data_IF_586274981499
#
_entry.id   IF_586274981499
#
_cell.length_a   1.000
_cell.length_b   1.000
_cell.length_c   1.000
_cell.angle_alpha   90.00
_cell.angle_beta   90.00
_cell.angle_gamma   90.00
#
_symmetry.space_group_name_H-M   'P 1'
#
loop_
_entity.id
_entity.type
_entity.pdbx_description
1 polymer ?
#
# COMPACT_ATOMS: atom_id res chain seq x y z
N UNK A 1 -0.55 18.09 37.13
CA UNK A 1 1.12 18.68 36.13
C UNK A 1 0.70 18.54 34.95
N UNK A 2 1.13 19.76 33.79
CA UNK A 2 0.88 19.47 32.75
C UNK A 2 1.87 18.71 32.03
N UNK A 3 1.00 17.08 31.49
CA UNK A 3 2.42 16.85 30.72
C UNK A 3 3.28 17.08 29.34
N UNK A 4 4.38 16.34 29.68
CA UNK A 4 5.62 17.42 28.30
C UNK A 4 5.35 16.10 27.39
N UNK A 5 4.89 16.99 26.26
CA UNK A 5 4.46 16.38 24.66
C UNK A 5 5.47 17.13 23.53
N UNK A 6 5.90 16.32 23.12
CA UNK A 6 6.95 16.80 22.12
C UNK A 6 6.79 15.59 20.63
N UNK A 7 6.53 16.50 19.62
CA UNK A 7 6.82 16.12 18.60
C UNK A 7 7.67 16.04 17.81
N UNK A 8 8.79 15.03 17.30
CA UNK A 8 10.03 15.20 16.84
C UNK A 8 9.91 14.17 15.37
N UNK A 9 9.84 14.98 14.05
CA UNK A 9 9.67 14.09 12.78
C UNK A 9 11.21 13.39 12.44
N UNK A 10 11.24 12.46 12.00
CA UNK A 10 12.24 11.91 11.26
C UNK A 10 12.42 12.07 9.91
N UNK A 11 11.64 11.47 9.33
CA UNK A 11 11.11 11.56 8.14
C UNK A 11 8.97 12.27 8.00
N UNK A 12 9.02 12.18 6.79
CA UNK A 12 7.32 12.28 6.75
C UNK A 12 7.08 13.83 6.86
N UNK A 13 7.72 14.51 6.97
CA UNK A 13 7.75 16.14 7.34
C UNK A 13 8.62 17.17 6.11
N UNK A 14 7.78 18.07 5.57
CA UNK A 14 7.49 19.03 4.83
C UNK A 14 8.20 18.48 3.15
N UNK A 15 7.93 17.45 3.32
CA UNK A 15 7.71 16.91 1.84
C UNK A 15 6.87 15.69 1.83
N UNK A 16 7.14 14.64 0.65
CA UNK A 16 6.21 13.40 0.69
C UNK A 16 7.43 12.13 1.18
N UNK A 17 7.93 12.33 1.83
CA UNK A 17 8.73 11.14 2.42
C UNK A 17 7.90 10.15 3.62
N UNK A 18 8.33 9.01 3.46
CA UNK A 18 7.60 7.99 4.52
C UNK A 18 7.41 8.75 6.25
N UNK A 19 6.21 8.37 6.34
CA UNK A 19 6.00 8.83 7.99
C UNK A 19 7.15 7.89 8.86
N UNK A 20 7.94 8.94 9.97
CA UNK A 20 8.45 8.37 10.73
C UNK A 20 8.59 9.37 11.65
N UNK A 21 8.00 9.05 12.99
CA UNK A 21 7.59 10.28 14.19
C UNK A 21 8.10 9.83 15.23
N UNK A 22 8.98 10.74 16.10
CA UNK A 22 9.18 10.64 17.77
C UNK A 22 8.31 11.11 18.67
N UNK A 23 7.11 10.49 19.30
CA UNK A 23 5.94 11.44 19.98
C UNK A 23 6.64 10.65 21.30
N UNK A 24 6.96 11.93 22.32
CA UNK A 24 7.29 11.76 23.62
C UNK A 24 6.31 12.15 24.56
N UNK A 25 5.99 11.60 25.26
CA UNK A 25 4.94 11.59 26.40
C UNK A 25 5.43 11.55 28.00
N UNK A 26 5.62 12.97 28.71
CA UNK A 26 6.39 12.81 29.79
C UNK A 26 8.34 11.90 29.51
N UNK A 27 8.55 11.10 29.85
CA UNK A 27 9.54 10.67 29.82
C UNK A 27 9.23 9.38 28.74
N UNK A 28 8.33 8.86 28.28
CA UNK A 28 8.07 7.41 27.34
C UNK A 28 7.70 8.07 25.78
N UNK A 29 8.63 7.71 25.13
CA UNK A 29 8.55 7.67 23.59
C UNK A 29 8.14 6.70 22.88
N UNK A 30 7.00 6.92 22.16
CA UNK A 30 6.74 5.81 21.35
C UNK A 30 7.65 6.67 19.44
N UNK A 31 7.56 5.58 18.65
CA UNK A 31 8.01 5.91 17.36
C UNK A 31 7.01 5.43 16.65
N UNK A 32 6.01 6.40 15.99
CA UNK A 32 5.10 6.76 15.40
C UNK A 32 5.20 6.40 13.96
N UNK A 33 4.91 4.85 13.52
CA UNK A 33 5.19 4.69 12.22
C UNK A 33 6.37 4.41 12.00
N UNK A 34 7.05 3.41 10.80
CA UNK A 34 8.86 3.27 10.70
C UNK A 34 8.63 2.94 8.92
N UNK A 35 8.03 4.20 8.18
CA UNK A 35 7.94 3.92 6.75
C UNK A 35 9.26 3.62 6.23
N UNK A 36 9.50 3.43 4.80
CA UNK A 36 10.63 3.31 4.34
C UNK A 36 10.06 3.56 2.97
N UNK A 37 10.88 4.45 2.38
CA UNK A 37 10.94 4.99 0.85
C UNK A 37 11.54 4.10 0.11
N UNK A 38 10.98 4.08 -1.51
CA UNK A 38 11.23 2.91 -2.55
C UNK A 38 12.92 2.79 -2.51
N UNK A 39 13.31 3.45 -2.41
CA UNK A 39 15.39 3.52 -2.25
C UNK A 39 15.79 3.31 -1.14
N UNK A 40 15.41 3.01 -0.09
CA UNK A 40 15.61 2.32 1.08
C UNK A 40 16.39 3.17 1.35
N UNK A 41 16.75 4.60 1.57
CA UNK A 41 17.76 5.34 2.31
C UNK A 41 17.83 5.02 3.74
N UNK A 42 19.00 5.11 3.79
CA UNK A 42 19.74 5.06 5.07
C UNK A 42 19.90 5.98 5.78
N UNK A 43 19.14 7.58 5.28
CA UNK A 43 19.91 8.64 6.27
C UNK A 43 18.73 8.32 7.21
N UNK A 44 17.21 8.52 6.86
CA UNK A 44 15.91 8.33 7.93
C UNK A 44 16.74 6.68 9.45
N UNK A 45 17.22 5.98 9.20
CA UNK A 45 17.66 4.55 9.92
C UNK A 45 18.82 5.51 10.26
N UNK A 46 20.04 6.35 10.17
CA UNK A 46 20.52 6.91 11.01
C UNK A 46 20.65 8.13 11.72
N UNK A 47 18.95 8.89 11.53
CA UNK A 47 18.62 9.50 12.73
C UNK A 47 17.61 8.51 13.82
N UNK A 48 17.05 7.47 13.16
CA UNK A 48 16.40 6.35 14.03
C UNK A 48 17.46 5.83 14.85
N UNK A 49 18.51 5.23 14.71
CA UNK A 49 19.33 4.94 15.46
C UNK A 49 20.17 5.78 16.68
N UNK A 50 20.23 6.97 16.40
CA UNK A 50 20.86 8.19 17.25
C UNK A 50 19.98 8.17 18.75
N UNK A 51 18.27 7.73 18.22
CA UNK A 51 17.41 8.09 19.04
C UNK A 51 17.37 6.81 19.62
N UNK A 52 17.54 5.68 19.14
CA UNK A 52 17.12 4.04 19.41
C UNK A 52 16.82 3.23 20.59
N UNK A 53 18.02 3.90 21.61
CA UNK A 53 17.68 3.64 22.91
C UNK A 53 16.86 4.46 24.29
N UNK A 54 16.21 5.76 22.83
CA UNK A 54 14.93 6.32 23.89
C UNK A 54 13.66 5.39 23.49
N UNK A 55 13.88 5.14 22.15
CA UNK A 55 12.19 4.13 22.24
C UNK A 55 11.88 3.11 23.13
N UNK A 56 10.56 4.08 23.50
CA UNK A 56 9.97 2.67 23.98
C UNK A 56 9.00 1.43 23.94
N UNK A 57 8.27 2.60 22.64
CA UNK A 57 6.87 1.63 21.86
C UNK A 57 7.38 2.31 20.29
N UNK A 58 6.57 1.18 19.63
CA UNK A 58 6.27 1.35 18.16
C UNK A 58 5.23 1.39 17.75
N UNK A 59 4.31 2.42 16.87
CA UNK A 59 2.67 2.67 17.01
C UNK A 59 2.66 2.06 15.63
N UNK A 60 2.07 1.41 14.95
CA UNK A 60 2.14 0.92 13.20
C UNK A 60 0.44 1.57 13.21
N UNK A 61 0.44 2.32 12.09
CA UNK A 61 -1.02 2.42 11.45
C UNK A 61 -1.16 2.05 10.51
N UNK A 62 -0.87 1.09 9.12
CA UNK A 62 -1.29 0.20 7.92
C UNK A 62 -0.09 -0.39 7.56
N UNK A 63 -0.44 -1.45 6.67
CA UNK A 63 0.42 -2.68 6.65
C UNK A 63 1.44 -2.27 5.57
N UNK A 64 1.52 -1.27 4.64
CA UNK A 64 2.34 -0.82 3.52
C UNK A 64 3.50 -0.26 3.91
N UNK A 65 4.53 -0.67 3.09
CA UNK A 65 5.82 -0.43 3.64
C UNK A 65 6.42 0.99 3.50
N UNK A 66 5.18 2.13 3.75
CA UNK A 66 5.04 3.51 3.98
C UNK A 66 4.96 3.60 5.26
N UNK A 67 4.35 2.33 5.67
CA UNK A 67 4.63 3.02 7.45
C UNK A 67 5.07 1.76 7.91
N UNK A 68 5.43 0.84 7.40
CA UNK A 68 6.32 -0.36 8.40
C UNK A 68 7.03 -0.71 7.62
N UNK A 69 7.95 -0.21 6.53
CA UNK A 69 8.99 -0.77 5.56
C UNK A 69 10.40 -0.87 6.80
N UNK A 70 10.35 -0.35 7.16
CA UNK A 70 12.11 -0.26 7.90
C UNK A 70 11.49 -1.07 9.32
N UNK A 71 10.68 -1.77 9.66
CA UNK A 71 10.59 -2.39 10.71
C UNK A 71 11.23 -3.48 10.32
N UNK A 72 11.44 -4.62 9.42
CA UNK A 72 11.95 -5.56 9.27
C UNK A 72 13.64 -5.36 9.75
N UNK A 73 14.19 -4.08 9.24
CA UNK A 73 15.55 -3.87 9.36
C UNK A 73 15.44 -3.33 10.76
N UNK A 74 15.22 -2.98 11.34
CA UNK A 74 14.99 -2.46 12.69
C UNK A 74 15.41 -2.74 13.66
N UNK A 75 14.23 -4.42 13.52
CA UNK A 75 13.95 -5.40 14.19
C UNK A 75 14.82 -6.22 14.48
N UNK A 76 15.29 -6.67 13.03
CA UNK A 76 15.82 -8.02 12.59
C UNK A 76 17.01 -7.74 12.87
N UNK A 77 17.71 -6.54 12.61
CA UNK A 77 19.05 -6.06 12.73
C UNK A 77 19.56 -5.98 14.43
N UNK A 78 18.37 -5.89 15.27
CA UNK A 78 18.27 -5.68 16.76
C UNK A 78 18.72 -4.23 16.96
N UNK A 79 18.40 -3.37 16.05
CA UNK A 79 18.61 -1.92 16.55
C UNK A 79 17.77 -1.18 17.54
N UNK A 80 16.33 -2.01 17.19
CA UNK A 80 15.43 -1.16 18.28
C UNK A 80 15.04 -2.90 18.85
N UNK A 81 14.73 -2.88 20.36
CA UNK A 81 14.17 -3.92 21.26
C UNK A 81 13.21 -3.30 21.66
N UNK A 82 11.36 -3.55 21.64
CA UNK A 82 11.08 -2.30 22.00
C UNK A 82 9.35 -3.09 21.68
N UNK A 83 8.27 -3.57 22.40
CA UNK A 83 6.79 -3.82 21.74
C UNK A 83 6.83 -2.92 21.28
N UNK A 84 5.88 -3.57 19.87
CA UNK A 84 5.18 -3.08 18.64
C UNK A 84 3.61 -3.08 18.85
N UNK A 85 2.76 -2.22 19.03
CA UNK A 85 1.76 -2.25 18.62
C UNK A 85 1.34 -1.88 17.35
N UNK A 86 -0.25 -3.05 17.29
CA UNK A 86 -0.60 -2.94 15.90
C UNK A 86 -2.13 -3.53 15.36
N UNK A 87 -2.83 -3.50 14.65
CA UNK A 87 -4.28 -4.63 14.79
C UNK A 87 -3.72 -5.56 13.82
N UNK A 88 -4.88 -6.61 14.16
CA UNK A 88 -4.23 -7.43 13.40
C UNK A 88 -4.22 -7.75 12.24
N UNK A 89 -5.10 -6.96 11.31
CA UNK A 89 -4.90 -7.13 9.86
C UNK A 89 -3.71 -6.12 9.67
N UNK A 90 -3.03 -4.99 10.33
CA UNK A 90 -2.04 -4.38 9.92
C UNK A 90 -0.68 -5.69 10.37
N UNK A 91 -0.83 -6.00 11.19
CA UNK A 91 0.32 -7.34 11.57
C UNK A 91 -0.11 -9.02 10.23
N UNK A 92 -0.87 -9.01 9.89
CA UNK A 92 -1.03 -10.13 9.04
C UNK A 92 -0.56 -9.53 7.25
N UNK A 93 -1.61 -8.62 6.83
CA UNK A 93 -1.34 -7.90 6.37
C UNK A 93 0.32 -7.24 5.79
N UNK A 94 0.62 -6.54 7.09
CA UNK A 94 1.92 -6.19 7.00
C UNK A 94 2.90 -7.08 6.30
N UNK A 95 3.14 -8.25 6.93
CA UNK A 95 4.12 -9.49 6.84
C UNK A 95 4.20 -9.59 5.22
N UNK A 96 2.44 -10.00 4.36
CA UNK A 96 2.62 -10.00 3.21
C UNK A 96 3.22 -8.76 2.03
N UNK A 97 2.61 -7.76 2.74
CA UNK A 97 3.67 -6.72 1.76
C UNK A 97 5.29 -6.55 1.94
N UNK A 98 5.84 -7.17 3.06
CA UNK A 98 7.34 -7.36 3.18
C UNK A 98 7.81 -8.44 2.36
N UNK A 99 6.84 -9.82 2.55
CA UNK A 99 7.32 -10.46 1.72
C UNK A 99 7.32 -10.38 0.41
N UNK A 100 6.32 -9.80 -0.32
CA UNK A 100 5.93 -9.66 -1.31
C UNK A 100 7.42 -8.59 -2.16
N UNK A 101 7.51 -7.24 -1.38
CA UNK A 101 8.56 -6.09 -1.50
C UNK A 101 9.98 -6.84 -0.94
N UNK A 102 10.19 -7.90 -0.55
CA UNK A 102 11.66 -8.71 -0.52
C UNK A 102 11.54 -9.58 -1.97
N UNK A 103 10.66 -10.50 -2.32
CA UNK A 103 10.38 -11.40 -3.33
C UNK A 103 10.70 -10.74 -4.79
N UNK A 104 9.89 -9.50 -4.47
CA UNK A 104 9.69 -8.30 -5.87
C UNK A 104 11.08 -7.81 -6.09
N UNK A 105 11.98 -7.29 -5.42
CA UNK A 105 13.58 -6.91 -5.45
C UNK A 105 14.70 -7.81 -5.58
N UNK A 106 14.52 -9.16 -4.90
CA UNK A 106 15.33 -10.70 -4.69
C UNK A 106 14.79 -11.40 -6.33
N UNK A 107 14.13 -10.81 -7.00
CA UNK A 107 14.06 -11.65 -8.29
C UNK A 107 14.67 -11.09 -9.14
N UNK A 108 14.95 -9.47 -9.07
CA UNK A 108 15.70 -8.23 -10.51
C UNK A 108 17.01 -7.99 -9.72
N UNK A 109 17.06 -8.21 -8.47
CA UNK A 109 18.37 -7.56 -7.95
C UNK A 109 18.81 -8.21 -6.75
N UNK A 110 20.24 -8.06 -6.22
CA UNK A 110 20.58 -8.68 -5.46
C UNK A 110 20.65 -8.00 -3.88
N UNK A 111 19.31 -8.60 -3.83
CA UNK A 111 18.13 -7.38 -2.31
C UNK A 111 18.90 -7.97 -0.90
N UNK A 112 19.62 -7.30 -0.33
CA UNK A 112 20.37 -7.51 0.92
C UNK A 112 20.17 -6.91 1.83
N UNK A 113 19.29 -5.53 1.96
CA UNK A 113 18.90 -4.37 3.20
C UNK A 113 18.15 -5.47 3.91
N UNK A 114 17.02 -6.35 3.93
CA UNK A 114 16.44 -7.17 4.83
C UNK A 114 16.17 -8.86 4.41
N UNK A 115 15.92 -9.23 5.40
CA UNK A 115 15.54 -10.97 4.96
C UNK A 115 14.32 -11.57 4.88
N UNK A 116 13.59 -12.52 5.01
CA UNK A 116 12.52 -12.84 5.32
C UNK A 116 12.89 -13.16 6.75
N UNK A 117 13.79 -14.03 7.36
CA UNK A 117 14.26 -13.94 8.62
C UNK A 117 13.52 -12.66 9.61
N UNK A 118 14.05 -11.23 8.86
CA UNK A 118 14.49 -10.26 9.38
C UNK A 118 12.74 -10.02 9.41
N UNK A 119 12.35 -10.04 8.51
CA UNK A 119 10.89 -9.39 8.60
C UNK A 119 10.03 -10.68 9.14
N UNK A 120 10.31 -11.99 9.74
CA UNK A 120 9.58 -12.85 10.86
C UNK A 120 9.75 -12.30 12.18
N UNK A 121 11.49 -12.29 12.61
CA UNK A 121 11.82 -11.50 13.66
C UNK A 121 10.95 -10.11 14.27
N UNK A 122 10.69 -9.29 13.41
CA UNK A 122 9.73 -8.04 13.24
C UNK A 122 8.70 -8.39 13.66
N UNK A 123 7.67 -9.27 13.08
CA UNK A 123 6.53 -9.41 13.25
C UNK A 123 5.71 -10.43 14.53
N UNK A 124 6.92 -11.01 14.41
CA UNK A 124 6.64 -12.00 15.88
C UNK A 124 6.82 -11.44 17.15
N UNK A 125 7.59 -10.03 17.21
CA UNK A 125 7.06 -8.85 18.64
C UNK A 125 5.70 -7.95 18.11
N UNK A 126 5.21 -8.03 17.32
CA UNK A 126 3.82 -7.55 17.43
C UNK A 126 2.80 -8.09 18.34
N UNK A 127 2.45 -7.08 19.42
CA UNK A 127 1.38 -7.08 19.86
C UNK A 127 -0.44 -6.68 19.21
N UNK A 128 -0.49 -7.57 18.43
CA UNK A 128 -1.91 -7.71 18.01
C UNK A 128 -3.16 -6.79 18.82
N UNK A 129 -3.48 -6.13 18.14
CA UNK A 129 -4.82 -5.18 19.05
C UNK A 129 -6.15 -5.72 18.24
N UNK A 130 -7.37 -5.65 18.62
CA UNK A 130 -8.62 -4.98 18.03
C UNK A 130 -8.90 -3.73 17.97
N UNK A 131 -9.70 -3.01 17.20
CA UNK A 131 -10.16 -1.50 17.35
C UNK A 131 -10.57 -1.58 18.29
N UNK A 132 -10.41 -0.11 19.62
CA UNK A 132 -11.28 0.19 19.84
C UNK A 132 -10.70 -0.73 21.55
N UNK A 133 -9.48 -1.47 21.83
CA UNK A 133 -9.11 -2.47 22.86
C UNK A 133 -8.12 -1.19 23.30
N UNK A 134 -8.36 -0.84 24.23
CA UNK A 134 -7.50 0.20 24.74
C UNK A 134 -6.52 -0.69 25.81
N UNK A 135 -4.94 -0.87 26.00
CA UNK A 135 -4.28 -1.14 26.42
C UNK A 135 -3.53 0.15 27.21
N UNK A 136 -3.55 -0.60 28.67
CA UNK A 136 -2.87 0.53 29.07
C UNK A 136 -1.39 -0.29 29.64
N UNK A 137 0.02 1.18 29.57
CA UNK A 137 1.11 0.78 29.45
C UNK A 137 1.30 0.54 30.96
N UNK A 138 3.17 0.05 30.92
CA UNK A 138 3.33 -0.07 32.05
C UNK A 138 4.87 0.20 32.37
N UNK A 139 5.53 0.49 33.48
CA UNK A 139 6.24 1.06 33.47
C UNK A 139 6.50 2.63 33.46
N UNK A 140 7.70 3.04 32.47
CA UNK A 140 7.68 4.40 32.16
C UNK A 140 6.46 4.74 31.55
N UNK A 141 5.29 3.94 30.82
CA UNK A 141 4.35 4.54 30.07
C UNK A 141 3.43 4.42 31.15
N UNK A 142 3.54 4.52 32.63
CA UNK A 142 2.27 4.72 33.17
C UNK A 142 1.40 5.46 33.27
N UNK A 143 0.32 5.70 33.42
CA UNK A 143 -1.01 6.03 32.86
C UNK A 143 -0.86 6.53 31.66
N UNK A 144 -0.09 6.17 30.39
CA UNK A 144 -0.69 6.31 29.43
C UNK A 144 -1.64 4.84 28.74
N UNK A 145 -2.11 5.71 27.95
CA UNK A 145 -3.41 4.20 27.35
C UNK A 145 -3.42 4.67 26.19
N UNK A 146 -3.53 3.33 24.83
CA UNK A 146 -3.48 3.21 23.89
C UNK A 146 -4.82 3.01 23.16
N UNK A 147 -5.40 3.39 22.08
CA UNK A 147 -6.58 2.96 21.53
C UNK A 147 -6.31 3.15 20.03
N UNK A 148 -6.64 1.93 19.46
CA UNK A 148 -6.57 1.83 17.67
C UNK A 148 -8.10 1.95 17.56
N UNK A 149 -8.27 3.06 16.45
CA UNK A 149 -9.45 3.39 16.31
C UNK A 149 -9.56 3.32 14.71
N UNK A 150 -10.60 3.06 13.74
CA UNK A 150 -10.25 2.14 12.24
C UNK A 150 -10.18 3.82 11.33
N UNK A 151 -9.31 3.55 10.79
CA UNK A 151 -8.83 5.11 9.94
C UNK A 151 -9.65 5.10 8.38
N UNK A 152 -9.85 3.48 8.06
CA UNK A 152 -10.73 3.65 6.73
C UNK A 152 -10.00 3.42 5.42
N UNK A 153 -8.89 3.87 5.63
CA UNK A 153 -7.68 3.80 4.32
C UNK A 153 -7.43 2.33 3.84
N UNK A 154 -6.63 1.30 4.33
CA UNK A 154 -7.06 0.25 4.18
C UNK A 154 -7.08 -0.70 4.74
N UNK A 155 -7.27 -2.31 4.73
CA UNK A 155 -7.88 -3.23 6.24
C UNK A 155 -6.77 -2.60 7.13
N UNK A 156 -7.83 -2.77 8.41
CA UNK A 156 -7.14 -2.51 10.01
C UNK A 156 -6.29 -1.46 9.71
N UNK A 157 -6.26 -0.76 8.75
CA UNK A 157 -5.58 1.01 9.31
C UNK A 157 -6.50 1.43 10.54
N UNK A 158 -5.38 2.27 10.92
CA UNK A 158 -5.83 3.00 12.36
C UNK A 158 -5.22 4.29 12.93
N UNK A 159 -6.33 5.14 13.25
CA UNK A 159 -5.97 6.30 14.19
C UNK A 159 -5.44 5.93 15.47
N UNK A 160 -4.37 6.14 15.90
CA UNK A 160 -3.86 5.51 17.46
C UNK A 160 -4.75 7.20 18.74
N UNK A 161 -5.52 6.89 19.27
CA UNK A 161 -5.98 7.79 20.26
C UNK A 161 -4.82 7.02 21.43
N UNK A 162 -4.26 8.44 21.72
CA UNK A 162 -3.00 8.00 23.12
C UNK A 162 -3.57 8.83 24.20
N UNK A 163 -3.95 8.34 25.58
CA UNK A 163 -4.70 9.34 26.58
C UNK A 163 -3.47 8.96 27.50
N UNK A 164 -3.28 10.07 28.11
CA UNK A 164 -2.40 10.67 29.36
C UNK A 164 -3.26 11.21 30.83
N UNK A 165 -3.07 10.24 31.97
CA UNK A 165 -3.83 10.50 32.87
C UNK A 165 -5.53 10.62 32.96
N UNK A 166 -5.48 9.81 31.69
CA UNK A 166 -7.45 10.44 31.80
C UNK A 166 -7.72 12.04 31.07
N UNK A 167 -6.58 12.57 30.94
CA UNK A 167 -6.92 14.05 30.66
C UNK A 167 -6.46 14.77 29.15
N UNK A 168 -5.20 14.08 28.59
CA UNK A 168 -4.46 14.99 28.16
C UNK A 168 -4.81 13.99 26.68
N UNK A 169 -5.73 13.92 25.58
CA UNK A 169 -5.87 13.37 24.39
C UNK A 169 -5.34 13.85 23.48
N UNK A 170 -3.92 12.74 22.95
CA UNK A 170 -3.41 12.95 21.38
C UNK A 170 -3.86 12.21 20.65
N UNK A 171 -3.82 12.50 19.09
CA UNK A 171 -4.56 11.61 18.37
C UNK A 171 -3.52 11.94 17.11
N UNK A 172 -2.97 10.61 16.63
CA UNK A 172 -2.53 10.47 15.69
C UNK A 172 -3.36 9.81 14.47
N UNK A 173 -3.70 10.80 13.69
CA UNK A 173 -4.41 10.20 12.06
C UNK A 173 -3.57 10.54 11.15
N UNK A 174 -2.83 9.92 10.61
CA UNK A 174 -2.37 9.56 9.32
C UNK A 174 -3.39 8.77 8.11
N UNK A 175 -2.92 9.56 6.98
CA UNK A 175 -3.71 8.84 5.94
C UNK A 175 -5.41 8.32 6.28
N UNK A 176 -5.68 8.73 6.86
CA UNK A 176 -7.20 8.67 7.05
C UNK A 176 -8.43 8.51 5.90
N UNK A 177 -9.42 7.79 5.61
CA UNK A 177 -10.87 8.26 5.14
C UNK A 177 -11.77 8.40 5.64
N UNK A 178 -12.54 9.50 5.45
CA UNK A 178 -13.70 9.54 5.99
C UNK A 178 -14.80 8.79 4.99
N UNK A 179 -14.76 9.05 3.75
CA UNK A 179 -15.69 7.95 2.99
C UNK A 179 -15.86 6.18 3.15
N UNK A 180 -17.06 5.91 3.13
CA UNK A 180 -17.01 4.84 2.68
C UNK A 180 -16.78 4.44 1.39
N UNK A 181 -15.60 2.86 1.43
CA UNK A 181 -15.64 2.39 0.44
C UNK A 181 -16.20 0.99 0.23
N UNK A 182 -15.92 -0.36 -0.47
CA UNK A 182 -16.90 -0.92 -1.11
C UNK A 182 -16.39 -1.97 0.35
N UNK A 183 -15.01 -1.92 0.62
CA UNK A 183 -14.54 -3.31 1.37
C UNK A 183 -14.92 -2.52 2.99
N UNK A 184 -14.41 -1.12 3.02
CA UNK A 184 -14.12 -0.54 4.50
C UNK A 184 -15.16 0.58 4.92
N UNK A 185 -15.24 0.63 6.04
CA UNK A 185 -16.29 1.76 6.72
C UNK A 185 -15.43 3.02 6.39
N UNK A 186 -16.07 4.17 6.25
CA UNK A 186 -15.10 5.16 7.08
C UNK A 186 -14.56 5.42 8.23
N UNK A 187 -13.74 6.40 8.63
CA UNK A 187 -13.50 6.90 9.69
C UNK A 187 -14.40 7.32 10.44
N UNK A 188 -14.64 7.59 12.02
CA UNK A 188 -15.93 8.07 12.56
C UNK A 188 -14.87 9.21 13.36
N UNK A 189 -14.08 10.63 12.85
CA UNK A 189 -13.85 11.51 13.50
C UNK A 189 -14.71 12.04 14.62
N UNK A 190 -16.11 12.02 14.60
CA UNK A 190 -16.92 12.66 15.41
C UNK A 190 -16.69 12.00 16.97
N UNK A 191 -16.18 10.93 17.24
CA UNK A 191 -15.88 9.91 18.28
C UNK A 191 -14.88 10.55 18.97
N UNK A 192 -13.71 11.36 18.34
CA UNK A 192 -13.02 12.37 18.71
C UNK A 192 -13.39 13.73 19.30
N UNK A 193 -13.57 13.93 20.40
CA UNK A 193 -13.87 14.67 20.69
C UNK A 193 -13.18 16.50 20.51
N UNK A 194 -12.04 16.65 21.97
CA UNK A 194 -11.17 17.98 21.70
C UNK A 194 -9.90 17.40 22.19
N UNK A 195 -9.29 17.33 21.31
CA UNK A 195 -7.99 16.48 21.40
C UNK A 195 -6.89 17.81 21.70
N UNK A 196 -6.19 17.16 22.93
CA UNK A 196 -5.06 18.14 23.13
C UNK A 196 -3.82 18.16 21.93
N UNK A 197 -3.64 17.81 20.97
CA UNK A 197 -3.12 17.31 20.08
C UNK A 197 -3.32 16.47 19.02
N UNK A 198 -4.13 16.57 17.48
CA UNK A 198 -4.04 16.10 16.23
C UNK A 198 -2.80 16.19 15.27
N UNK A 199 -2.46 14.79 15.61
CA UNK A 199 -1.16 15.01 14.52
C UNK A 199 -2.10 14.49 13.21
N UNK A 200 -1.42 14.66 12.19
CA UNK A 200 -2.53 14.49 10.38
C UNK A 200 -1.25 15.27 9.37
N UNK A 201 -1.76 14.08 8.27
CA UNK A 201 -1.35 14.53 6.91
C UNK A 201 -1.74 16.11 6.06
N UNK A 202 -1.34 16.50 5.68
CA UNK A 202 -1.82 17.41 4.51
C UNK A 202 -1.64 16.81 2.80
N UNK A 203 -1.28 15.57 2.60
CA UNK A 203 -0.84 14.93 1.53
C UNK A 203 -2.13 15.61 0.40
N UNK A 204 -2.77 15.36 0.62
CA UNK A 204 -4.23 15.56 -0.09
C UNK A 204 -4.65 17.11 0.11
N UNK A 205 -4.46 17.67 1.09
CA UNK A 205 -5.07 19.27 1.27
C UNK A 205 -5.52 19.97 0.12
N UNK A 206 -5.01 20.00 -0.76
CA UNK A 206 -5.18 20.83 -2.01
C UNK A 206 -5.58 20.35 -3.38
N UNK A 207 -5.85 18.50 -2.90
CA UNK A 207 -6.60 17.72 -3.75
C UNK A 207 -7.81 18.32 -4.13
N UNK A 208 -8.16 18.16 -5.13
CA UNK A 208 -9.62 17.57 -5.12
C UNK A 208 -10.22 16.21 -6.08
N UNK A 209 -10.84 15.56 -5.26
CA UNK A 209 -10.90 14.15 -5.46
C UNK A 209 -12.18 14.22 -6.02
N UNK A 210 -12.12 13.43 -7.54
CA UNK A 210 -13.28 13.45 -7.97
C UNK A 210 -14.17 11.89 -7.12
N UNK A 211 -15.41 12.72 -7.77
CA UNK A 211 -16.75 11.37 -7.00
C UNK A 211 -16.15 10.06 -7.34
N UNK A 212 -16.03 8.93 -6.69
CA UNK A 212 -16.33 8.11 -6.73
C UNK A 212 -16.99 7.02 -7.90
N UNK A 213 -17.86 7.62 -7.92
CA UNK A 213 -19.20 6.43 -8.84
C UNK A 213 -18.62 7.46 -10.13
N UNK A 214 -18.03 8.08 -10.71
CA UNK A 214 -16.92 9.15 -12.17
C UNK A 214 -15.69 8.15 -12.36
N UNK A 215 -14.93 7.93 -11.04
CA UNK A 215 -13.77 7.45 -11.48
C UNK A 215 -13.91 5.61 -11.59
N UNK A 216 -14.74 5.36 -11.15
CA UNK A 216 -15.44 3.94 -11.48
C UNK A 216 -15.56 3.50 -12.34
N UNK A 217 -16.72 4.31 -13.09
CA UNK A 217 -17.02 4.49 -14.72
C UNK A 217 -15.60 4.54 -15.52
N UNK A 218 -15.25 5.85 -15.30
CA UNK A 218 -13.70 6.24 -16.15
C UNK A 218 -12.90 4.79 -16.01
N UNK A 219 -12.76 3.78 -14.97
CA UNK A 219 -11.47 2.95 -14.78
C UNK A 219 -12.34 1.60 -15.85
N UNK A 220 -13.46 1.90 -15.97
CA UNK A 220 -14.07 0.34 -16.62
C UNK A 220 -14.50 0.45 -18.22
N UNK A 221 -14.64 1.77 -18.20
CA UNK A 221 -14.59 2.95 -19.67
C UNK A 221 -13.06 2.38 -20.19
N UNK A 222 -12.07 2.91 -19.66
CA UNK A 222 -11.00 2.57 -20.00
C UNK A 222 -10.19 1.08 -20.64
N UNK A 223 -10.88 0.02 -18.94
CA UNK A 223 -10.78 -0.94 -19.40
C UNK A 223 -11.17 -1.76 -20.64
N UNK A 224 -12.49 -1.46 -20.71
CA UNK A 224 -13.32 -2.07 -21.31
C UNK A 224 -13.14 -1.75 -23.05
N UNK A 225 -12.45 -0.40 -23.84
CA UNK A 225 -12.10 -0.16 -24.23
C UNK A 225 -10.65 -0.75 -25.11
N UNK A 226 -10.12 -1.00 -23.52
CA UNK A 226 -8.89 -1.38 -24.09
C UNK A 226 -8.74 -3.05 -24.84
N UNK A 227 -9.91 -3.49 -23.57
CA UNK A 227 -10.34 -5.09 -24.20
C UNK A 227 -10.78 -5.06 -25.46
N UNK A 228 -11.67 -4.70 -25.93
CA UNK A 228 -12.24 -4.32 -26.98
C UNK A 228 -11.37 -4.15 -28.76
N UNK A 229 -10.32 -3.70 -28.25
CA UNK A 229 -9.10 -3.35 -29.30
C UNK A 229 -8.29 -4.54 -29.14
N UNK A 230 -8.07 -5.77 -28.82
CA UNK A 230 -7.45 -6.66 -28.54
C UNK A 230 -6.41 -6.04 -27.35
N UNK A 231 -6.46 -5.65 -26.87
CA UNK A 231 -5.55 -4.62 -25.75
C UNK A 231 -5.34 -5.49 -24.69
N UNK A 232 -3.84 -5.97 -23.86
CA UNK A 232 -4.01 -5.77 -22.24
C UNK A 232 -3.95 -4.83 -21.32
N UNK A 233 -4.40 -4.75 -20.03
CA UNK A 233 -4.34 -3.52 -19.15
C UNK A 233 -3.87 -4.04 -17.86
N UNK A 234 -2.49 -3.38 -17.45
CA UNK A 234 -1.86 -3.47 -16.09
C UNK A 234 -2.67 -2.96 -15.71
N UNK A 235 -3.22 -2.42 -14.45
CA UNK A 235 -3.63 -1.93 -13.45
C UNK A 235 -2.48 -2.41 -12.21
N UNK A 236 -1.43 -1.24 -12.21
CA UNK A 236 -0.25 -1.06 -10.81
C UNK A 236 -1.14 -0.60 -9.76
N UNK A 237 -1.14 -1.85 -8.72
CA UNK A 237 -1.88 -1.50 -7.19
C UNK A 237 -0.53 -1.74 -6.22
N UNK A 238 -1.28 -1.62 -5.17
CA UNK A 238 -0.31 -2.66 -3.67
C UNK A 238 -0.25 -4.04 -3.35
N UNK A 239 0.10 -4.79 -2.48
CA UNK A 239 -0.02 -6.00 -2.18
C UNK A 239 -1.60 -6.25 -1.72
N UNK A 240 -1.87 -5.53 -0.88
CA UNK A 240 -2.87 -6.09 -0.13
C UNK A 240 -4.06 -4.66 0.77
N UNK A 241 -3.84 -3.70 -0.04
CA UNK A 241 -4.73 -2.35 0.59
C UNK A 241 -5.20 -2.26 -0.40
N UNK A 242 -5.48 -1.06 -1.86
CA UNK A 242 -6.06 -0.66 -3.01
C UNK A 242 -6.22 -1.74 -3.89
N UNK A 243 -5.26 -2.73 -3.71
CA UNK A 243 -5.81 -3.88 -4.38
C UNK A 243 -7.15 -4.92 -4.19
N UNK A 244 -7.38 -4.83 -2.94
CA UNK A 244 -8.49 -5.37 -2.90
C UNK A 244 -10.03 -4.92 -2.70
N UNK A 245 -9.94 -3.39 -2.68
CA UNK A 245 -10.91 -2.61 -3.03
C UNK A 245 -11.23 -3.02 -4.78
N UNK A 246 -10.58 -2.74 -5.66
CA UNK A 246 -10.07 -2.77 -7.40
C UNK A 246 -10.61 -4.54 -7.59
N UNK A 247 -10.06 -5.37 -6.59
CA UNK A 247 -10.54 -6.99 -7.14
C UNK A 247 -11.99 -7.12 -6.62
N UNK A 248 -12.03 -6.63 -5.95
CA UNK A 248 -13.62 -6.94 -5.71
C UNK A 248 -14.74 -5.99 -6.49
N UNK A 249 -14.22 -4.76 -6.98
CA UNK A 249 -14.78 -4.09 -7.96
C UNK A 249 -14.74 -4.85 -9.30
N UNK A 250 -13.68 -5.43 -9.83
CA UNK A 250 -13.40 -5.90 -10.99
C UNK A 250 -14.20 -7.43 -11.09
N UNK A 251 -14.19 -8.35 -10.00
CA UNK A 251 -14.57 -9.45 -10.08
C UNK A 251 -16.43 -9.52 -9.82
N UNK A 252 -16.66 -8.19 -9.21
CA UNK A 252 -18.57 -7.63 -9.34
C UNK A 252 -18.86 -7.58 -10.67
N UNK A 253 -17.99 -6.90 -11.43
CA UNK A 253 -18.14 -6.39 -12.79
C UNK A 253 -17.55 -7.24 -13.73
N UNK A 254 -16.56 -8.37 -13.22
CA UNK A 254 -16.93 -9.31 -14.54
C UNK A 254 -18.28 -10.30 -14.50
N UNK A 255 -18.79 -10.38 -13.51
CA UNK A 255 -20.54 -11.14 -13.30
C UNK A 255 -21.23 -10.29 -13.45
N UNK A 256 -20.85 -9.28 -13.87
CA UNK A 256 -22.38 -8.41 -14.43
C UNK A 256 -22.33 -8.58 -16.04
N UNK A 257 -23.01 -9.32 -16.73
CA UNK A 257 -22.97 -9.35 -17.81
C UNK A 257 -23.59 -8.29 -18.57
N UNK A 258 -23.97 -7.29 -18.44
CA UNK A 258 -24.12 -5.40 -18.76
C UNK A 258 -22.98 -5.07 -19.16
N UNK A 259 -21.96 -5.07 -18.40
CA UNK A 259 -20.78 -4.87 -18.30
C UNK A 259 -19.72 -4.86 -19.83
N UNK A 260 -20.48 -6.15 -20.52
CA UNK A 260 -19.50 -6.71 -21.22
C UNK A 260 -17.71 -6.99 -20.98
N UNK A 261 -17.55 -6.96 -20.03
CA UNK A 261 -16.37 -7.76 -19.88
C UNK A 261 -16.05 -8.98 -19.17
N UNK A 262 -17.15 -9.79 -19.22
CA UNK A 262 -17.24 -11.83 -19.02
C UNK A 262 -16.47 -12.49 -19.60
N UNK A 263 -16.04 -11.69 -21.13
CA UNK A 263 -15.62 -12.48 -22.00
C UNK A 263 -14.02 -12.41 -21.70
N UNK A 264 -13.48 -11.66 -21.47
CA UNK A 264 -12.20 -11.24 -21.25
C UNK A 264 -11.19 -11.73 -19.73
N UNK A 265 -10.24 -12.11 -19.85
CA UNK A 265 -9.45 -12.68 -18.38
C UNK A 265 -9.01 -11.58 -17.41
N UNK A 266 -9.07 -11.78 -16.30
CA UNK A 266 -8.50 -10.95 -15.28
C UNK A 266 -8.20 -11.99 -14.36
N UNK A 267 -7.01 -11.07 -14.07
CA UNK A 267 -5.56 -12.19 -13.05
C UNK A 267 -5.16 -10.83 -11.88
N UNK A 268 -4.52 -11.67 -10.53
CA UNK A 268 -3.94 -10.81 -9.55
C UNK A 268 -2.98 -11.41 -9.70
N UNK A 269 -1.69 -10.73 -10.01
CA UNK A 269 -0.08 -11.01 -9.71
C UNK A 269 0.59 -10.59 -8.89
N UNK A 270 0.96 -11.05 -8.28
CA UNK A 270 1.71 -11.21 -6.82
C UNK A 270 2.15 -12.31 -6.25
N UNK A 271 3.61 -12.20 -6.14
CA UNK A 271 4.11 -13.45 -5.03
C UNK A 271 3.65 -14.60 -3.99
N UNK A 272 2.62 -13.25 -3.60
CA UNK A 272 1.86 -14.32 -2.49
C UNK A 272 0.31 -14.17 -2.57
N UNK A 273 0.10 -13.89 -3.69
CA UNK A 273 -1.14 -13.00 -3.96
C UNK A 273 -2.49 -14.39 -3.46
N UNK A 274 -2.42 -15.37 -3.23
CA UNK A 274 -3.39 -16.75 -2.43
C UNK A 274 -3.01 -16.59 -0.70
N UNK A 275 -1.82 -16.05 -0.18
CA UNK A 275 -2.04 -15.88 1.28
C UNK A 275 -2.69 -14.58 1.42
N UNK A 276 -2.56 -13.38 0.68
CA UNK A 276 -3.38 -11.95 0.81
C UNK A 276 -4.82 -12.31 0.50
N UNK A 277 -5.48 -12.99 -0.34
CA UNK A 277 -6.43 -13.17 -0.50
C UNK A 277 -7.21 -14.42 0.90
N UNK A 278 -6.83 -15.26 1.30
CA UNK A 278 -7.09 -16.00 1.74
C UNK A 278 -6.75 -15.39 3.38
N UNK A 279 -6.23 -14.43 3.74
CA UNK A 279 -6.40 -13.55 4.61
C UNK A 279 -7.30 -12.42 4.79
N UNK A 280 -7.99 -11.98 3.87
CA UNK A 280 -8.91 -11.28 3.19
C UNK A 280 -9.96 -11.93 3.87
N UNK A 281 -10.54 -12.87 2.78
CA UNK A 281 -11.43 -13.74 3.46
C UNK A 281 -11.74 -13.95 5.06
N UNK A 282 -10.58 -14.27 5.68
CA UNK A 282 -10.60 -14.64 7.45
C UNK A 282 -10.59 -13.27 8.32
N UNK A 283 -11.02 -12.33 7.44
CA UNK A 283 -10.80 -10.95 8.24
C UNK A 283 -11.90 -9.95 7.96
N UNK A 284 -13.13 -10.90 7.61
CA UNK A 284 -14.43 -10.15 7.21
C UNK A 284 -15.36 -9.63 8.65
N UNK A 285 -14.93 -9.46 9.74
CA UNK A 285 -15.43 -8.47 11.10
C UNK A 285 -14.44 -7.25 11.44
N UNK A 286 -13.27 -7.13 10.15
CA UNK A 286 -12.89 -5.74 10.12
C UNK A 286 -12.59 -5.15 9.20
N UNK A 287 -14.16 -5.59 8.26
CA UNK A 287 -14.68 -4.61 6.89
C UNK A 287 -16.10 -3.89 7.51
N UNK A 288 -16.59 -3.18 6.40
CA UNK A 288 -17.44 -2.66 6.50
C UNK A 288 -18.93 -3.31 6.98
N UNK A 289 -19.80 -3.02 7.25
CA UNK A 289 -21.22 -3.20 8.07
C UNK A 289 -22.10 -3.65 6.79
N UNK A 290 -22.09 -3.75 5.45
CA UNK A 290 -22.31 -4.08 4.42
C UNK A 290 -21.71 -5.75 3.86
N UNK A 291 -20.38 -5.68 4.14
CA UNK A 291 -19.60 -6.95 3.72
C UNK A 291 -20.33 -7.69 4.87
N UNK A 292 -20.15 -7.56 5.99
CA UNK A 292 -20.08 -8.22 7.48
C UNK A 292 -21.67 -8.80 6.86
N UNK A 293 -22.71 -7.21 7.18
CA UNK A 293 -24.42 -8.47 6.96
C UNK A 293 -24.34 -9.10 5.63
N UNK A 294 -23.73 -8.94 4.12
CA UNK A 294 -24.00 -9.52 3.32
C UNK A 294 -23.36 -11.32 3.53
N UNK A 295 -22.59 -11.42 4.02
CA UNK A 295 -21.63 -12.41 4.82
C UNK A 295 -22.26 -13.26 5.72
N UNK A 296 -22.92 -12.82 6.62
CA UNK A 296 -23.99 -13.39 7.71
C UNK A 296 -25.50 -13.82 6.96
N UNK A 297 -25.86 -12.69 6.35
CA UNK A 297 -27.38 -13.26 5.59
C UNK A 297 -26.97 -14.47 4.01
N UNK A 298 -26.25 -14.24 3.50
CA UNK A 298 -26.77 -15.09 2.29
C UNK A 298 -24.84 -15.74 2.39
N UNK A 299 -24.22 -15.96 3.09
CA UNK A 299 -22.92 -16.64 3.25
C UNK A 299 -22.08 -16.84 2.29
N UNK A 300 -22.13 -15.47 1.73
CA UNK A 300 -21.16 -14.45 0.29
C UNK A 300 -19.70 -14.15 1.37
N UNK A 301 -18.49 -14.72 0.93
CA UNK A 301 -17.63 -13.59 1.14
C UNK A 301 -16.72 -13.07 -0.06
N UNK A 302 -16.62 -12.08 0.23
CA UNK A 302 -16.94 -11.04 -0.86
C UNK A 302 -15.27 -11.14 -1.45
N UNK A 303 -14.64 -11.71 -1.00
CA UNK A 303 -13.15 -12.33 -1.54
C UNK A 303 -12.64 -13.74 -1.97
N UNK A 304 -14.01 -14.28 -2.24
CA UNK A 304 -14.57 -15.33 -2.84
C UNK A 304 -14.32 -15.32 -3.83
N UNK A 305 -13.64 -14.79 -5.10
CA UNK A 305 -13.66 -14.63 -6.31
C UNK A 305 -13.76 -15.43 -7.25
N UNK A 306 -14.74 -14.94 -8.43
CA UNK A 306 -14.98 -16.29 -9.25
C UNK A 306 -14.47 -15.52 -10.48
N UNK A 307 -13.54 -14.91 -10.59
CA UNK A 307 -13.25 -14.30 -12.24
C UNK A 307 -11.85 -13.84 -12.07
N UNK A 308 -11.46 -13.48 -10.41
CA UNK A 308 -9.80 -13.20 -11.12
C UNK A 308 -9.04 -14.94 -10.26
N UNK A 309 -8.30 -14.25 -11.52
CA UNK A 309 -7.01 -15.53 -11.38
C UNK A 309 -6.39 -15.16 -10.66
N UNK A 310 -5.84 -15.81 -9.91
CA UNK A 310 -4.48 -15.71 -8.87
C UNK A 310 -3.12 -16.36 -9.85
N UNK A 311 -2.54 -15.60 -9.53
CA UNK A 311 -0.56 -16.01 -10.02
C UNK A 311 0.07 -15.52 -9.03
N UNK A 312 0.99 -16.23 -9.40
CA UNK A 312 2.33 -16.08 -8.30
C UNK A 312 3.54 -15.83 -9.42
N UNK A 313 3.36 -15.95 -10.53
CA UNK A 313 5.11 -16.13 -11.30
C UNK A 313 4.43 -15.53 -12.48
N UNK A 314 5.41 -14.86 -14.02
CA UNK A 314 4.86 -14.86 -14.85
C UNK A 314 4.26 -16.00 -15.94
N UNK A 315 4.95 -17.15 -15.53
CA UNK A 315 4.71 -18.13 -16.23
C UNK A 315 2.84 -18.78 -15.97
N UNK A 316 2.61 -18.87 -14.99
CA UNK A 316 1.34 -18.84 -14.75
C UNK A 316 0.53 -17.91 -15.76
N UNK A 317 0.68 -16.65 -15.56
CA UNK A 317 0.09 -15.51 -16.23
C UNK A 317 -0.22 -15.52 -17.51
N UNK A 318 1.11 -16.22 -18.34
CA UNK A 318 1.26 -16.87 -19.62
C UNK A 318 0.36 -17.78 -20.28
N UNK A 319 -0.07 -18.01 -19.08
CA UNK A 319 -1.02 -19.71 -19.69
C UNK A 319 -2.68 -18.97 -19.49
N UNK A 320 -2.70 -17.85 -19.30
CA UNK A 320 -4.30 -16.65 -19.01
C UNK A 320 -4.29 -16.24 -20.55
N UNK A 321 -5.48 -17.04 -21.22
CA UNK A 321 -5.72 -15.99 -22.53
C UNK A 321 -5.48 -14.66 -22.40
N UNK A 322 -5.46 -13.74 -23.85
CA UNK A 322 -5.41 -12.92 -24.15
C UNK A 322 -6.75 -12.28 -24.75
N UNK A 323 -7.07 -10.64 -24.43
CA UNK A 323 -6.43 -10.03 -23.98
C UNK A 323 -6.94 -9.88 -22.55
N UNK A 324 -6.27 -9.55 -21.62
CA UNK A 324 -6.52 -9.76 -20.30
C UNK A 324 -6.30 -8.46 -19.64
N UNK A 325 -7.02 -8.47 -18.00
CA UNK A 325 -6.56 -7.63 -17.47
C UNK A 325 -5.73 -8.27 -15.86
N UNK A 326 -4.87 -7.46 -15.40
CA UNK A 326 -3.81 -7.81 -14.84
C UNK A 326 -4.17 -6.57 -13.40
N UNK A 327 -3.69 -6.81 -12.23
CA UNK A 327 -3.76 -6.48 -10.99
C UNK A 327 -2.07 -6.71 -10.84
N UNK A 328 -1.33 -5.99 -10.65
CA UNK A 328 -0.11 -6.07 -10.35
C UNK A 328 0.46 -5.55 -8.89
N UNK A 329 1.13 -6.54 -7.95
CA UNK A 329 1.81 -5.73 -7.25
C UNK A 329 3.16 -5.15 -7.06
N UNK A 330 3.60 -3.58 -6.64
CA UNK A 330 4.25 -2.56 -6.81
C UNK A 330 3.58 -1.83 -7.51
N UNK A 331 3.14 -0.38 -7.01
CA UNK A 331 2.32 0.34 -7.59
C UNK A 331 3.19 1.21 -7.69
N UNK A 332 4.47 1.80 -8.12
CA UNK A 332 6.05 2.44 -8.64
C UNK A 332 6.40 2.11 -9.85
N UNK A 333 6.27 1.20 -9.93
CA UNK A 333 6.62 0.31 -11.36
C UNK A 333 8.53 0.40 -11.31
N UNK A 334 8.96 -0.06 -9.43
CA UNK A 334 10.51 0.00 -9.39
C UNK A 334 10.84 -1.17 -9.78
N UNK A 335 9.67 -1.90 -9.34
CA UNK A 335 10.52 -3.95 -8.78
C UNK A 335 8.80 -4.93 -9.45
N UNK A 336 9.78 -5.85 -8.83
CA UNK A 336 8.34 -6.69 -8.97
C UNK A 336 7.56 -6.65 -10.86
N UNK A 337 6.29 -7.88 -10.76
CA UNK A 337 5.37 -7.97 -11.51
C UNK A 337 5.14 -6.96 -12.35
N UNK A 338 5.18 -5.70 -11.76
CA UNK A 338 4.44 -4.45 -12.45
C UNK A 338 5.13 -3.69 -13.16
N UNK A 339 6.61 -3.84 -13.03
CA UNK A 339 8.04 -3.34 -13.58
C UNK A 339 7.87 -4.07 -14.89
N UNK A 340 8.09 -6.11 -14.85
CA UNK A 340 8.25 -6.48 -15.85
C UNK A 340 6.98 -5.97 -17.02
N UNK A 341 5.93 -6.06 -16.25
CA UNK A 341 4.90 -6.32 -17.47
C UNK A 341 4.86 -4.34 -18.05
N UNK A 342 5.01 -4.04 -17.27
CA UNK A 342 5.12 -2.47 -18.12
C UNK A 342 6.46 -2.69 -19.25
N UNK A 343 7.60 -2.92 -19.02
CA UNK A 343 8.23 -3.08 -20.02
C UNK A 343 7.91 -4.01 -20.61
N UNK A 344 7.28 -4.95 -20.93
CA UNK A 344 6.49 -5.88 -21.67
C UNK A 344 5.15 -5.11 -22.99
N UNK A 345 4.87 -4.25 -22.47
CA UNK A 345 3.65 -4.02 -22.63
C UNK A 345 3.30 -1.95 -23.03
N UNK A 346 4.40 -1.39 -22.85
CA UNK A 346 4.07 -0.30 -22.57
C UNK A 346 4.87 0.08 -24.30
N UNK A 347 5.20 -0.66 -25.08
CA UNK A 347 5.42 -0.40 -26.72
C UNK A 347 4.94 -0.74 -27.61
N UNK A 348 3.71 -1.55 -27.07
CA UNK A 348 2.44 -1.82 -27.77
C UNK A 348 1.02 -0.34 -27.89
N UNK A 349 0.75 0.47 -29.09
CA UNK A 349 -0.46 1.69 -28.54
C UNK A 349 -1.48 1.07 -28.22
N UNK A 350 -1.85 -0.81 -28.42
CA UNK A 350 -3.04 -1.20 -28.17
C UNK A 350 -3.43 -1.54 -26.85
N UNK A 351 -2.43 -1.66 -25.87
CA UNK A 351 -2.28 -1.73 -24.40
C UNK A 351 -2.67 -0.58 -23.50
N UNK A 352 -3.22 -0.63 -22.07
CA UNK A 352 -3.09 0.35 -21.30
C UNK A 352 -2.36 0.17 -19.65
N UNK A 353 -2.09 1.18 -19.25
CA UNK A 353 -1.80 1.14 -18.02
C UNK A 353 -2.62 1.79 -17.43
N UNK A 354 -2.50 1.45 -16.04
CA UNK A 354 -3.62 2.39 -15.05
C UNK A 354 -2.85 2.44 -14.13
N UNK A 355 -2.42 3.65 -13.19
CA UNK A 355 -1.85 3.82 -12.23
C UNK A 355 -2.76 4.18 -11.09
N UNK A 356 -2.90 3.35 -9.91
CA UNK A 356 -3.86 3.56 -9.16
C UNK A 356 -3.23 5.00 -7.91
N UNK A 357 -2.15 5.20 -7.46
CA UNK A 357 -1.21 5.46 -6.53
C UNK A 357 -0.88 6.83 -6.78
N UNK A 358 -0.01 7.74 -5.93
CA UNK A 358 0.91 8.23 -5.94
C UNK A 358 1.94 8.21 -5.47
N UNK A 359 2.61 7.70 -5.81
CA UNK A 359 3.76 7.08 -5.09
C UNK A 359 5.22 8.41 -4.72
N UNK A 360 6.20 8.06 -4.21
CA UNK A 360 7.05 8.81 -3.83
C UNK A 360 7.89 9.72 -4.74
N UNK A 361 8.09 10.90 -4.98
CA UNK A 361 9.20 11.34 -6.01
C UNK A 361 10.24 10.52 -6.51
N UNK A 362 10.53 10.78 -7.24
CA UNK A 362 11.70 9.86 -7.79
C UNK A 362 11.61 8.94 -8.47
N UNK A 363 10.27 8.08 -8.02
CA UNK A 363 9.77 6.75 -9.24
C UNK A 363 8.80 6.94 -10.02
N UNK A 364 9.23 5.88 -10.96
CA UNK A 364 8.90 5.56 -12.42
C UNK A 364 7.38 6.06 -12.64
N UNK A 365 6.44 5.45 -11.85
CA UNK A 365 5.43 5.88 -11.94
C UNK A 365 4.74 7.10 -11.32
N UNK A 366 5.32 7.54 -10.82
CA UNK A 366 5.28 9.11 -10.07
C UNK A 366 6.11 10.12 -11.50
N UNK A 367 6.76 10.04 -12.09
CA UNK A 367 6.97 10.46 -13.63
C UNK A 367 6.77 10.47 -14.34
N UNK A 368 5.80 9.15 -14.40
CA UNK A 368 4.43 8.98 -15.86
C UNK A 368 3.31 10.18 -15.37
N UNK A 369 2.91 9.97 -14.00
CA UNK A 369 1.80 11.02 -13.55
C UNK A 369 1.70 12.37 -13.85
N UNK A 370 3.39 12.77 -13.48
CA UNK A 370 3.82 14.18 -13.34
C UNK A 370 4.37 14.78 -14.67
N UNK A 371 4.20 13.31 -15.84
CA UNK A 371 4.59 14.01 -17.41
C UNK A 371 4.01 13.38 -18.15
N UNK A 372 2.85 13.70 -18.17
CA UNK A 372 2.03 12.89 -19.67
C UNK A 372 1.93 13.09 -20.49
N UNK A 373 2.76 14.31 -20.79
CA UNK A 373 2.96 14.60 -22.38
C UNK A 373 4.17 13.94 -22.95
N UNK A 374 4.93 13.99 -22.34
CA UNK A 374 6.85 13.09 -22.51
C UNK A 374 6.39 11.63 -23.29
N UNK A 375 6.83 11.63 -24.80
CA UNK A 375 6.80 10.71 -25.32
C UNK A 375 8.02 9.33 -25.27
N UNK A 376 8.82 9.53 -24.91
CA UNK A 376 9.69 8.60 -24.86
C UNK A 376 10.45 8.44 -22.98
N UNK A 377 10.45 7.56 -22.37
CA UNK A 377 11.66 7.43 -21.06
C UNK A 377 12.82 6.25 -21.56
N UNK A 378 13.74 6.63 -20.85
CA UNK A 378 14.92 6.18 -21.04
C UNK A 378 15.26 5.47 -19.80
N UNK A 379 15.18 4.15 -19.40
CA UNK A 379 15.70 2.93 -18.40
C UNK A 379 16.79 2.76 -18.83
N UNK A 380 17.75 2.51 -18.01
CA UNK A 380 18.74 1.68 -17.72
C UNK A 380 18.30 0.35 -16.88
N UNK A 381 18.09 -0.86 -17.52
CA UNK A 381 17.69 -1.97 -17.40
C UNK A 381 19.06 -2.57 -17.00
N UNK A 382 19.25 -3.00 -15.78
CA UNK A 382 20.61 -4.04 -15.49
C UNK A 382 20.26 -4.66 -14.75
N UNK A 383 19.63 -5.96 -16.16
CA UNK A 383 19.42 -7.48 -15.54
C UNK A 383 20.69 -7.68 -15.28
N UNK A 384 20.89 -8.50 -13.75
CA UNK A 384 21.89 -8.93 -13.58
C UNK A 384 21.52 -10.61 -12.95
N UNK A 385 21.26 -11.37 -13.53
CA UNK A 385 21.29 -12.87 -13.78
C UNK A 385 22.01 -13.73 -15.07
N UNK A 386 22.05 -13.30 -16.45
CA UNK A 386 22.43 -13.62 -17.31
C UNK A 386 23.09 -12.88 -17.64
N UNK A 387 24.72 -12.78 -18.49
CA UNK A 387 25.63 -11.84 -18.84
C UNK A 387 25.25 -12.05 -20.60
N UNK A 388 24.00 -11.42 -20.74
CA UNK A 388 23.84 -10.94 -22.00
C UNK A 388 23.33 -9.25 -21.70
N UNK A 389 24.55 -8.30 -22.41
CA UNK A 389 24.36 -7.28 -22.47
C UNK A 389 23.07 -7.43 -23.30
N UNK A 390 22.12 -6.91 -23.17
CA UNK A 390 20.84 -6.71 -23.64
C UNK A 390 20.87 -5.01 -23.77
N UNK A 391 21.28 -3.84 -24.28
CA UNK A 391 21.59 -2.92 -24.35
C UNK A 391 20.13 -2.91 -25.32
N UNK A 392 19.47 -2.79 -24.80
CA UNK A 392 17.88 -2.12 -25.38
C UNK A 392 18.51 -0.48 -25.64
N UNK A 393 19.35 0.04 -26.68
CA UNK A 393 19.11 1.29 -27.51
C UNK A 393 17.44 1.22 -27.58
N UNK A 394 16.33 1.91 -27.31
CA UNK A 394 15.58 2.43 -27.38
C UNK A 394 16.22 3.87 -28.12
N UNK A 395 16.91 3.41 -29.24
CA UNK A 395 16.65 3.91 -30.34
C UNK A 395 15.35 4.46 -31.36
N UNK A 396 14.58 5.02 -29.99
CA UNK A 396 13.05 5.57 -30.68
C UNK A 396 13.26 6.59 -32.22
N UNK A 397 14.31 5.50 -33.11
CA UNK A 397 14.70 5.94 -34.37
C UNK A 397 13.00 5.93 -35.13
N UNK A 398 12.90 7.41 -35.64
CA UNK A 398 11.53 7.55 -36.45
C UNK A 398 10.80 7.01 -36.25
N UNK A 399 9.50 7.45 -35.33
CA UNK A 399 8.15 7.08 -35.27
C UNK A 399 7.69 8.24 -35.63
N UNK A 400 7.57 8.77 -36.99
CA UNK A 400 7.10 9.70 -37.50
C UNK A 400 5.02 9.33 -37.28
N UNK A 401 4.35 8.23 -36.79
CA UNK A 401 3.36 7.71 -36.82
C UNK A 401 3.04 7.72 -35.08
N UNK A 402 3.91 7.77 -34.52
CA UNK A 402 3.54 7.58 -32.85
C UNK A 402 3.29 8.55 -32.00
N UNK A 403 2.47 9.41 -32.94
CA UNK A 403 2.04 11.22 -32.70
C UNK A 403 0.83 11.12 -30.99
N UNK A 404 0.62 9.87 -30.47
CA UNK A 404 -0.93 9.60 -30.14
C UNK A 404 -0.61 9.07 -28.85
N UNK A 405 0.14 8.16 -27.98
CA UNK A 405 0.65 7.29 -27.36
C UNK A 405 0.14 8.17 -25.76
N UNK A 406 0.91 8.98 -25.49
CA UNK A 406 0.93 9.23 -24.03
C UNK A 406 0.13 10.24 -23.37
N UNK A 407 -1.00 11.03 -24.41
CA UNK A 407 -1.49 11.80 -23.86
C UNK A 407 -2.67 11.64 -23.48
N UNK A 408 -3.27 10.04 -23.80
CA UNK A 408 -4.48 9.52 -23.71
C UNK A 408 -4.61 8.69 -22.83
N UNK A 409 -4.05 7.79 -22.62
CA UNK A 409 -3.93 6.34 -21.84
C UNK A 409 -2.95 6.04 -20.70
N UNK A 410 -1.80 7.11 -20.18
CA UNK A 410 -1.86 7.07 -18.82
C UNK A 410 -3.16 8.27 -17.87
N UNK A 411 -4.04 6.88 -17.45
CA UNK A 411 -4.30 8.15 -16.24
C UNK A 411 -4.14 7.49 -14.75
N UNK A 412 -4.31 8.48 -13.81
CA UNK A 412 -4.49 8.73 -12.87
C UNK A 412 -5.70 8.38 -12.33
N UNK A 413 -5.83 7.65 -11.30
CA UNK A 413 -7.27 7.62 -10.64
C UNK A 413 -7.30 7.51 -9.33
#
# INVERSE_FOLDING_TARGET
MTSIIKLQPFSGAHNESPPCYMLQVDEFRFLLDCGWDEDFSMEFIKEIKRHAHQIDAILLTYPDHIHLGALPYLIGKGILNCPIYATIPVYKMGQMFMYDLYQSRHNTEDFNVFTLDDVDVAFDKIVQLKYSQTVHLKGKGHGIQITPLPAGHMLGGTIWKIIKDGEEEIVYAVDYNHKKERHLNGCVLENISRPSLMITDAFNATYVQSRRRARDEQLLTTILQTMRNDGNVLVAVDTAGRMLELAQLLDQMWRNAESGLSPYSLALLNNVSFNVVEFAKSQVEWMSDKIMRSFEEARNNPFHFKHVKLCHNLAELARIPEPKVVLASVPDLQCGFSRDLFLAWCGSPKNSIILTNRTSPGTLARWLIDNPENKTVTMDVSATKSSQNLVILLRIKEMSNCRRFLSEKIRYF
#
